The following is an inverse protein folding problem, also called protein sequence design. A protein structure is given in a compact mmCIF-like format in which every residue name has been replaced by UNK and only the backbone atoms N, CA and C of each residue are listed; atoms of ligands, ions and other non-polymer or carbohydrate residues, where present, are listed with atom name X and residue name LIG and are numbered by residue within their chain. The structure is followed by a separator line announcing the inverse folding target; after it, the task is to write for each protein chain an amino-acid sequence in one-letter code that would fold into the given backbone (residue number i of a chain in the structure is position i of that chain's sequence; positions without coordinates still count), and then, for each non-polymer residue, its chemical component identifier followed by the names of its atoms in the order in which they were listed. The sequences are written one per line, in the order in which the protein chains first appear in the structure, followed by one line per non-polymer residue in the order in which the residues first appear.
data_IF_010553894130
#
_entry.id   IF_010553894130
#
_cell.length_a   1.000
_cell.length_b   1.000
_cell.length_c   1.000
_cell.angle_alpha   90.00
_cell.angle_beta   90.00
_cell.angle_gamma   90.00
#
_symmetry.space_group_name_H-M   'P 1'
#
loop_
_entity.id
_entity.type
_entity.pdbx_description
1 polymer ?
#
# COMPACT_ATOMS: atom_id res chain seq x y z
N UNK A 1 30.08 21.94 -2.14
CA UNK A 1 29.01 21.66 -1.19
C UNK A 1 27.77 20.66 -1.96
N UNK A 2 28.22 19.38 -0.85
CA UNK A 2 27.78 18.31 -1.83
C UNK A 2 26.00 17.90 -1.10
N UNK A 3 25.50 17.99 -2.50
CA UNK A 3 23.79 17.79 -2.47
C UNK A 3 23.63 16.22 -1.92
N UNK A 4 23.28 15.80 -0.62
CA UNK A 4 22.89 15.38 0.03
C UNK A 4 22.05 14.54 -0.42
N UNK A 5 22.28 13.28 -1.61
CA UNK A 5 21.44 12.53 -2.00
C UNK A 5 20.50 11.60 -1.38
N UNK A 6 19.58 11.72 -0.63
CA UNK A 6 19.05 11.28 0.09
C UNK A 6 18.48 9.67 -0.69
N UNK A 7 19.09 8.93 0.07
CA UNK A 7 18.59 7.40 -1.09
C UNK A 7 17.39 7.29 -0.29
N UNK A 8 16.56 6.63 -1.09
CA UNK A 8 15.71 5.70 -1.11
C UNK A 8 15.67 4.29 -0.22
N UNK A 9 16.49 4.44 1.22
CA UNK A 9 16.48 3.34 2.09
C UNK A 9 15.28 2.63 2.51
N UNK A 10 15.39 1.13 2.29
CA UNK A 10 13.97 0.58 3.49
C UNK A 10 15.21 -0.43 4.20
N UNK A 11 14.68 0.11 5.22
CA UNK A 11 15.20 -1.43 6.79
C UNK A 11 13.56 -2.15 6.89
N UNK A 12 14.02 -3.40 7.21
CA UNK A 12 12.83 -4.01 7.57
C UNK A 12 13.84 -4.85 8.96
N UNK A 13 12.85 -5.24 9.51
CA UNK A 13 13.22 -5.90 11.08
C UNK A 13 11.84 -7.04 11.37
N UNK A 14 12.66 -7.61 12.13
CA UNK A 14 11.52 -9.30 12.47
C UNK A 14 11.78 -9.38 13.63
N UNK A 15 10.69 -8.83 14.56
CA UNK A 15 10.94 -9.43 16.25
C UNK A 15 9.18 -10.17 16.22
N UNK A 16 9.87 -11.45 16.38
CA UNK A 16 9.17 -12.69 16.82
C UNK A 16 7.44 -12.48 15.59
N UNK A 17 6.78 -12.46 15.76
CA UNK A 17 5.51 -12.02 14.75
C UNK A 17 4.88 -10.94 14.03
N UNK A 18 6.05 -9.77 14.71
CA UNK A 18 5.67 -8.63 14.29
C UNK A 18 6.69 -8.17 12.90
N UNK A 19 6.40 -7.56 11.57
CA UNK A 19 7.00 -7.28 10.75
C UNK A 19 7.06 -5.70 10.69
N UNK A 20 8.67 -4.98 10.99
CA UNK A 20 8.63 -3.64 10.69
C UNK A 20 9.36 -3.28 9.29
N UNK A 21 8.58 -2.52 8.58
CA UNK A 21 9.22 -1.72 7.38
C UNK A 21 9.40 -0.39 7.73
N UNK A 22 10.48 0.67 7.62
CA UNK A 22 10.83 1.84 7.14
C UNK A 22 11.24 2.27 5.81
N UNK A 23 10.73 3.08 5.61
CA UNK A 23 11.38 3.92 4.37
C UNK A 23 11.44 5.40 4.14
N UNK A 24 12.52 5.92 3.68
CA UNK A 24 12.37 7.35 3.79
C UNK A 24 11.94 7.81 1.97
N UNK A 25 11.27 8.47 1.98
CA UNK A 25 10.74 9.51 0.99
C UNK A 25 11.13 10.71 0.44
N UNK A 26 11.95 11.04 -0.41
CA UNK A 26 12.34 12.36 -1.19
C UNK A 26 10.64 12.71 -1.29
N UNK A 27 9.57 13.22 -0.24
CA UNK A 27 8.54 13.72 -1.01
C UNK A 27 7.94 14.45 0.70
N UNK A 28 6.75 15.20 -0.11
CA UNK A 28 6.25 15.76 1.41
C UNK A 28 5.45 14.84 2.21
N UNK A 29 5.41 14.87 3.69
CA UNK A 29 4.28 13.65 4.33
C UNK A 29 2.92 13.74 3.54
N UNK A 30 2.68 14.75 3.66
CA UNK A 30 0.89 14.49 2.50
C UNK A 30 0.66 13.95 1.55
N UNK A 31 1.79 14.32 0.52
CA UNK A 31 1.66 13.66 -0.10
C UNK A 31 1.87 11.81 -0.48
N UNK A 32 2.81 11.78 0.72
CA UNK A 32 2.67 10.31 0.86
C UNK A 32 1.44 9.82 1.50
N UNK A 33 1.00 10.33 2.13
CA UNK A 33 -0.34 10.00 3.00
C UNK A 33 -1.55 9.70 1.94
N UNK A 34 -1.38 10.85 0.82
CA UNK A 34 -2.06 10.80 -0.16
C UNK A 34 -2.12 9.40 -1.17
N UNK A 35 -0.80 9.52 -0.81
CA UNK A 35 -0.89 7.43 -1.42
C UNK A 35 -1.42 6.53 -0.97
N UNK A 36 -2.32 6.84 0.49
CA UNK A 36 -2.64 5.60 1.29
C UNK A 36 -4.00 6.20 1.07
N UNK A 37 -4.19 7.17 1.10
CA UNK A 37 -6.15 7.76 1.97
C UNK A 37 -6.87 7.79 0.07
N UNK A 38 -5.92 8.34 -1.01
CA UNK A 38 -6.99 8.98 -2.05
C UNK A 38 -7.15 7.18 -2.97
N UNK A 39 -8.33 6.21 -3.21
CA UNK A 39 -8.45 5.28 -4.21
C UNK A 39 -7.60 5.35 -5.22
N UNK A 40 -7.46 6.19 -6.07
CA UNK A 40 -7.03 6.17 -7.54
C UNK A 40 -5.17 6.26 -6.98
N UNK A 41 -4.96 6.93 -6.27
CA UNK A 41 -3.26 6.81 -6.19
C UNK A 41 -3.09 5.34 -5.66
N UNK A 42 -3.46 5.14 -4.58
CA UNK A 42 -3.32 3.40 -3.57
C UNK A 42 -3.53 2.67 -5.23
N UNK A 43 -4.58 2.34 -5.14
CA UNK A 43 -4.82 1.62 -6.70
C UNK A 43 -3.28 1.58 -7.92
N UNK A 44 -2.50 2.99 -7.69
CA UNK A 44 -1.35 3.18 -8.96
C UNK A 44 -0.27 1.93 -8.03
N UNK A 45 0.03 1.74 -6.92
CA UNK A 45 1.05 1.32 -6.43
C UNK A 45 0.77 0.06 -5.80
N UNK A 46 -0.37 -0.06 -5.29
CA UNK A 46 -0.71 -1.13 -4.37
C UNK A 46 -0.72 -2.69 -5.11
N UNK A 47 -0.01 -3.58 -4.56
CA UNK A 47 0.16 -4.90 -4.94
C UNK A 47 1.35 -5.00 -5.44
N UNK A 48 1.69 -6.20 -5.97
CA UNK A 48 3.17 -6.88 -6.34
C UNK A 48 3.47 -6.09 -7.83
N UNK A 49 4.55 -5.92 -8.38
CA UNK A 49 5.32 -5.85 -9.87
C UNK A 49 5.01 -6.56 -10.72
N UNK A 50 3.71 -6.21 -11.52
CA UNK A 50 2.58 -7.10 -12.82
C UNK A 50 1.23 -7.20 -12.62
N UNK A 51 1.04 -6.88 -11.00
CA UNK A 51 -0.58 -6.62 -10.91
C UNK A 51 -1.44 -5.54 -11.15
N UNK A 52 -2.21 -5.35 -11.50
CA UNK A 52 -3.41 -4.05 -11.28
C UNK A 52 -4.10 -4.34 -10.00
N UNK A 53 -4.12 -3.06 -9.31
CA UNK A 53 -5.18 -3.23 -8.29
C UNK A 53 -6.57 -2.20 -8.91
N UNK A 54 -7.83 -2.68 -8.57
CA UNK A 54 -9.09 -2.84 -8.63
C UNK A 54 -10.00 -2.13 -7.21
N UNK A 55 -10.23 -1.20 -6.99
CA UNK A 55 -10.61 -0.80 -6.07
C UNK A 55 -12.25 -0.98 -6.27
N UNK A 56 -13.23 -2.09 -5.35
CA UNK A 56 -14.17 -2.29 -5.32
C UNK A 56 -14.91 -1.55 -4.25
N UNK A 57 -14.48 -1.27 -3.52
CA UNK A 57 -15.00 0.00 -2.42
C UNK A 57 -13.99 0.48 -1.65
N UNK A 58 -13.95 1.51 -1.72
CA UNK A 58 -12.88 2.44 -0.72
C UNK A 58 -13.46 3.85 0.25
N UNK A 59 -13.67 3.25 1.45
CA UNK A 59 -14.21 4.30 2.86
C UNK A 59 -13.51 4.42 3.63
N UNK A 60 -12.34 5.68 3.18
CA UNK A 60 -11.45 5.90 4.08
C UNK A 60 -11.63 6.83 5.20
N UNK A 61 -12.31 5.95 6.12
CA UNK A 61 -12.71 6.82 7.61
C UNK A 61 -12.76 5.57 8.24
N UNK A 62 -12.57 5.68 10.10
CA UNK A 62 -12.75 4.74 11.23
C UNK A 62 -13.85 3.86 11.05
N UNK A 63 -14.02 2.45 10.77
CA UNK A 63 -14.98 1.78 10.53
C UNK A 63 -15.24 1.40 8.93
N UNK A 64 -14.54 1.78 8.31
CA UNK A 64 -14.77 1.68 7.16
C UNK A 64 -13.60 0.97 6.15
N UNK A 65 -14.54 0.57 4.94
CA UNK A 65 -14.20 -0.79 4.77
C UNK A 65 -13.47 -0.24 3.00
N UNK A 66 -11.92 -0.88 2.77
CA UNK A 66 -11.55 -1.21 1.48
C UNK A 66 -11.36 -2.25 1.28
N UNK A 67 -11.75 -2.86 -0.01
CA UNK A 67 -12.19 -3.79 -0.53
C UNK A 67 -11.57 -3.98 -1.94
N UNK A 68 -10.47 -4.64 -2.49
CA UNK A 68 -9.81 -4.83 -3.40
C UNK A 68 -9.71 -5.97 -3.96
N UNK A 69 -9.52 -5.95 -5.49
CA UNK A 69 -9.13 -7.31 -6.57
C UNK A 69 -7.74 -7.03 -7.11
N UNK A 70 -7.33 -7.66 -7.30
CA UNK A 70 -5.71 -7.47 -7.57
C UNK A 70 -5.68 -8.67 -8.79
N UNK A 71 -5.24 -8.17 -9.79
CA UNK A 71 -5.37 -8.80 -10.98
C UNK A 71 -3.75 -9.50 -11.58
N UNK A 72 -3.22 -10.09 -12.16
CA UNK A 72 -1.48 -10.04 -12.84
C UNK A 72 -2.29 -9.88 -14.20
N UNK A 73 -1.39 -8.82 -15.03
CA UNK A 73 -1.43 -8.53 -16.33
C UNK A 73 -0.32 -8.84 -17.01
N UNK A 74 0.92 -9.14 -16.40
CA UNK A 74 2.14 -9.27 -16.66
C UNK A 74 2.35 -11.04 -17.33
N UNK A 75 2.04 -11.17 -18.95
CA UNK A 75 2.16 -12.09 -19.62
C UNK A 75 3.68 -13.26 -19.23
N UNK A 76 4.84 -12.50 -18.80
CA UNK A 76 5.91 -13.05 -18.37
C UNK A 76 5.81 -13.95 -17.11
N UNK A 77 5.14 -13.46 -15.99
CA UNK A 77 4.73 -14.54 -15.18
C UNK A 77 3.97 -15.48 -15.25
N UNK A 78 3.82 -16.38 -15.89
CA UNK A 78 3.53 -17.92 -16.36
C UNK A 78 1.77 -17.72 -15.92
N UNK A 79 1.78 -18.62 -15.16
CA UNK A 79 0.88 -19.68 -14.30
C UNK A 79 -0.05 -17.86 -13.30
N UNK A 80 0.72 -17.03 -13.18
CA UNK A 80 -0.21 -16.09 -12.78
C UNK A 80 -0.89 -15.28 -13.38
N UNK A 81 -0.54 -15.56 -15.11
CA UNK A 81 -1.15 -14.33 -15.61
C UNK A 81 -2.63 -14.84 -15.61
N UNK A 82 -3.63 -13.13 -15.24
CA UNK A 82 -4.93 -13.46 -15.89
C UNK A 82 -5.43 -13.96 -13.72
N UNK A 83 -4.56 -14.47 -13.14
CA UNK A 83 -5.15 -14.66 -11.79
C UNK A 83 -5.73 -13.64 -11.07
N UNK A 84 -6.63 -13.73 -10.09
CA UNK A 84 -6.89 -13.33 -9.38
C UNK A 84 -6.77 -12.93 -7.51
N UNK A 85 -6.30 -12.04 -7.20
CA UNK A 85 -6.29 -11.92 -5.65
C UNK A 85 -7.13 -10.81 -5.09
N UNK A 86 -7.98 -11.34 -3.90
CA UNK A 86 -8.83 -10.48 -3.31
C UNK A 86 -8.59 -9.77 -1.92
N UNK A 87 -8.52 -8.69 -1.56
CA UNK A 87 -8.41 -7.90 -0.35
C UNK A 87 -8.97 -7.32 0.25
N UNK A 88 -9.57 -7.47 1.97
CA UNK A 88 -10.11 -6.74 2.19
C UNK A 88 -9.64 -6.23 3.34
N UNK A 89 -9.70 -4.49 3.59
CA UNK A 89 -9.01 -4.58 5.25
C UNK A 89 -10.33 -3.11 5.95
N UNK A 90 -10.53 -3.34 7.20
CA UNK A 90 -11.10 -2.94 7.96
C UNK A 90 -10.82 -1.46 8.69
N UNK A 91 -10.37 -0.06 8.31
CA UNK A 91 -10.11 0.75 8.78
C UNK A 91 -10.30 1.05 10.41
N UNK A 92 -9.29 1.13 11.35
CA UNK A 92 -9.77 1.62 12.73
C UNK A 92 -9.36 2.91 13.08
N UNK A 93 -8.48 3.83 12.64
CA UNK A 93 -7.86 4.85 12.98
C UNK A 93 -7.08 5.57 12.30
N UNK A 94 -7.63 6.63 11.86
CA UNK A 94 -6.87 7.47 10.69
C UNK A 94 -6.63 9.08 11.28
N UNK A 95 -5.31 9.86 11.55
CA UNK A 95 -4.59 10.37 12.14
C UNK A 95 -4.21 11.72 11.09
N UNK A 96 -4.66 12.28 9.94
CA UNK A 96 -4.02 13.12 8.58
C UNK A 96 -3.05 14.19 9.40
N UNK A 97 -1.81 13.78 8.58
CA UNK A 97 -0.80 13.12 7.93
C UNK A 97 -0.16 12.44 8.18
N UNK A 98 -0.41 11.40 9.62
CA UNK A 98 0.40 11.16 10.35
C UNK A 98 0.64 9.45 10.83
N UNK A 99 -0.65 9.00 10.69
CA UNK A 99 -0.79 7.58 10.81
C UNK A 99 -2.14 7.14 10.61
N UNK A 100 -2.07 5.94 10.03
CA UNK A 100 -3.12 4.92 9.21
C UNK A 100 -3.06 3.44 10.07
N UNK A 101 -4.39 3.30 10.78
CA UNK A 101 -4.26 1.31 11.06
C UNK A 101 -5.33 0.66 10.48
N UNK A 102 -5.07 -0.05 10.29
CA UNK A 102 -6.24 -1.27 9.58
C UNK A 102 -6.07 -2.33 9.75
N UNK A 103 -6.86 -3.29 10.23
CA UNK A 103 -6.78 -4.91 10.42
C UNK A 103 -7.28 -5.31 8.61
N UNK A 104 -6.00 -5.96 7.87
CA UNK A 104 -5.93 -6.72 6.90
C UNK A 104 -6.75 -8.39 7.18
N UNK A 105 -7.84 -8.69 6.02
CA UNK A 105 -8.90 -9.55 6.50
C UNK A 105 -8.59 -10.04 4.89
N UNK A 106 -7.92 -11.67 4.96
CA UNK A 106 -8.63 -12.44 3.99
C UNK A 106 -10.13 -12.86 3.76
#
# INVERSE_FOLDING_TARGET
MSENKITNSMTTNIEGQVLVMERIFNAPRGLVFKAFSEPERLASWWGPRGWQTENRKFEFKPNGVWHYCMRCIDENQGEFYGQESWGKAVYHEIIVPEKIVYTDTL
#
